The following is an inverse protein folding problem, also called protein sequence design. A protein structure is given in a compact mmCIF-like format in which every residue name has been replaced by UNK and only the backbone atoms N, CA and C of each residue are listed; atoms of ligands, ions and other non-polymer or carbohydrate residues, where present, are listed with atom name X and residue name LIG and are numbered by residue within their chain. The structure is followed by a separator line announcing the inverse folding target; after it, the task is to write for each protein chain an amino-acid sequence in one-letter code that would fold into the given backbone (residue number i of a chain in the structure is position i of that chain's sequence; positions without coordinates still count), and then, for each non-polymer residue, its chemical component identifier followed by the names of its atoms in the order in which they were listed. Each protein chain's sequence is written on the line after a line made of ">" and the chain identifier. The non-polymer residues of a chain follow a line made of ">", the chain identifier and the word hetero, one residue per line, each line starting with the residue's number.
data_IF_981798285457
#
_entry.id   IF_981798285457
#
_cell.length_a   1.000
_cell.length_b   1.000
_cell.length_c   1.000
_cell.angle_alpha   90.00
_cell.angle_beta   90.00
_cell.angle_gamma   90.00
#
_symmetry.space_group_name_H-M   'P 1'
#
loop_
_entity.id
_entity.type
_entity.pdbx_description
1 polymer ?
#
# COMPACT_ATOMS: atom_id res chain seq x y z
N UNK A 1 6.61 -13.44 -16.28
CA UNK A 1 6.58 -12.12 -16.85
C UNK A 1 6.55 -11.37 -15.55
N UNK A 2 7.52 -10.93 -15.17
CA UNK A 2 7.82 -10.17 -13.80
C UNK A 2 7.89 -9.04 -14.36
N UNK A 3 6.01 -8.08 -13.75
CA UNK A 3 6.07 -6.63 -14.22
C UNK A 3 6.79 -6.20 -13.44
N UNK A 4 7.31 -5.58 -14.27
CA UNK A 4 8.49 -4.57 -13.84
C UNK A 4 7.71 -2.76 -14.02
N UNK A 5 7.19 -2.04 -13.17
CA UNK A 5 6.93 -0.80 -13.43
C UNK A 5 7.30 0.36 -13.70
N UNK A 6 7.24 1.07 -14.07
CA UNK A 6 8.37 2.14 -15.02
C UNK A 6 9.32 2.66 -13.54
N UNK A 7 10.49 3.55 -13.53
CA UNK A 7 10.74 3.56 -12.76
C UNK A 7 10.07 4.99 -11.92
N UNK A 8 9.49 5.16 -12.52
CA UNK A 8 8.65 6.91 -11.95
C UNK A 8 7.36 6.34 -11.40
N UNK A 9 7.29 5.02 -11.41
CA UNK A 9 5.78 4.91 -9.95
C UNK A 9 6.42 3.17 -9.34
N UNK A 10 5.69 4.14 -8.03
CA UNK A 10 5.29 2.93 -7.10
C UNK A 10 4.38 2.14 -6.81
N UNK A 11 4.11 0.88 -6.88
CA UNK A 11 2.84 0.27 -6.85
C UNK A 11 2.82 -0.31 -5.66
N UNK A 12 1.62 -0.34 -5.03
CA UNK A 12 1.37 -0.61 -3.15
C UNK A 12 0.26 -1.52 -3.50
N UNK A 13 -0.06 -1.60 -2.05
CA UNK A 13 -0.64 -2.39 -1.59
C UNK A 13 -1.45 -2.23 0.17
N UNK A 14 -2.37 -1.88 0.17
CA UNK A 14 -2.97 -1.80 1.40
C UNK A 14 -3.68 -2.94 2.08
N UNK A 15 -3.70 -3.82 2.80
CA UNK A 15 -4.15 -5.15 3.50
C UNK A 15 -3.92 -5.09 4.80
N UNK A 16 -5.32 -6.31 5.41
CA UNK A 16 -5.16 -6.45 7.22
C UNK A 16 -4.25 -7.51 7.21
N UNK A 17 -3.24 -8.07 8.08
CA UNK A 17 -2.98 -8.55 8.49
C UNK A 17 -3.24 -9.67 9.66
N UNK A 18 -4.51 -10.53 8.74
CA UNK A 18 -5.42 -11.17 9.40
C UNK A 18 -4.56 -12.70 10.01
N UNK A 19 -3.31 -12.54 9.63
CA UNK A 19 -2.73 -13.67 10.33
C UNK A 19 -1.50 -13.60 11.68
N UNK A 20 -1.70 -12.26 12.34
CA UNK A 20 -0.79 -11.80 13.08
C UNK A 20 -1.85 -10.63 13.98
N UNK A 21 -2.71 -9.93 13.72
CA UNK A 21 -2.95 -8.59 15.16
C UNK A 21 -4.16 -8.54 14.17
N UNK A 22 -4.95 -8.84 13.14
CA UNK A 22 -5.62 -7.57 12.15
C UNK A 22 -5.48 -6.26 11.79
N UNK A 23 -4.19 -6.29 11.80
CA UNK A 23 -3.74 -4.79 11.85
C UNK A 23 -3.80 -4.61 10.14
N UNK A 24 -4.34 -3.30 9.42
CA UNK A 24 -4.05 -2.69 8.32
C UNK A 24 -2.13 -2.19 8.01
N UNK A 25 -1.76 -2.79 6.85
CA UNK A 25 -0.26 -2.86 6.74
C UNK A 25 -0.14 -2.08 5.06
N UNK A 26 0.75 -1.58 4.61
CA UNK A 26 0.69 -1.14 3.27
C UNK A 26 2.17 -1.54 2.82
N UNK A 27 2.08 -2.20 1.85
CA UNK A 27 3.64 -3.04 1.02
C UNK A 27 3.73 -2.15 -0.18
N UNK A 28 4.99 -1.50 -0.25
CA UNK A 28 6.11 -1.00 -1.47
C UNK A 28 6.21 -2.15 -2.37
N UNK A 29 5.85 -2.69 -3.41
CA UNK A 29 6.25 -3.77 -4.12
C UNK A 29 7.39 -3.26 -4.86
N UNK A 30 7.56 -1.96 -5.51
CA UNK A 30 8.73 -1.47 -6.35
C UNK A 30 9.51 -1.09 -5.80
N UNK A 31 9.69 -1.07 -4.22
CA UNK A 31 11.03 -0.47 -2.86
C UNK A 31 11.14 -1.43 -2.18
N UNK A 32 10.92 -2.93 -2.53
CA UNK A 32 11.42 -3.99 -1.88
C UNK A 32 12.74 -4.69 -2.78
N UNK A 33 13.30 -5.15 -1.30
CA UNK A 33 14.97 -5.44 -1.66
C UNK A 33 14.60 -7.12 -2.28
N UNK A 34 15.31 -7.79 -3.08
CA UNK A 34 15.89 -8.69 -3.27
C UNK A 34 15.67 -9.84 -2.08
N UNK A 35 16.03 -9.63 -0.47
CA UNK A 35 16.32 -10.16 0.56
C UNK A 35 14.81 -10.49 0.95
N UNK A 36 13.89 -9.22 1.20
CA UNK A 36 12.62 -8.90 1.89
C UNK A 36 11.28 -9.03 0.81
N UNK A 37 11.42 -9.45 -0.32
CA UNK A 37 10.43 -9.42 -1.35
C UNK A 37 10.07 -10.30 -0.87
N UNK A 38 10.48 -11.80 -0.95
CA UNK A 38 9.27 -13.08 -0.70
C UNK A 38 8.75 -12.98 0.17
N UNK A 39 9.39 -12.67 1.07
CA UNK A 39 8.73 -12.73 3.16
C UNK A 39 7.47 -11.15 3.06
N UNK A 40 7.55 -10.65 2.09
CA UNK A 40 6.31 -9.43 1.97
C UNK A 40 5.61 -9.66 1.08
N UNK A 41 5.51 -10.40 -0.20
CA UNK A 41 4.61 -10.40 -0.92
C UNK A 41 3.84 -11.84 -0.25
N UNK A 42 4.57 -12.77 0.65
CA UNK A 42 3.79 -13.62 1.59
C UNK A 42 3.26 -13.14 2.39
N UNK A 43 3.09 -11.71 2.86
CA UNK A 43 2.77 -11.30 3.98
C UNK A 43 1.42 -10.93 3.33
N UNK A 44 1.48 -9.85 2.73
CA UNK A 44 0.34 -9.03 1.92
C UNK A 44 -0.25 -10.31 0.79
N UNK A 45 0.18 -11.50 0.52
CA UNK A 45 -0.93 -12.40 -0.11
C UNK A 45 -1.74 -13.02 0.78
N UNK A 46 -1.00 -13.19 2.02
CA UNK A 46 -1.76 -13.93 3.21
C UNK A 46 -2.71 -13.23 4.08
N UNK A 47 -2.90 -11.91 3.63
CA UNK A 47 -3.60 -10.72 3.99
C UNK A 47 -5.30 -10.59 3.45
N UNK A 48 -5.71 -9.65 4.11
CA UNK A 48 -7.06 -9.26 3.39
C UNK A 48 -7.18 -8.00 2.32
N UNK A 49 -7.16 -8.06 1.32
CA UNK A 49 -7.06 -6.96 0.56
C UNK A 49 -8.18 -5.80 0.75
N UNK A 50 -7.50 -4.40 0.45
CA UNK A 50 -7.87 -3.37 0.93
C UNK A 50 -8.17 -2.41 -0.34
N UNK A 51 -7.14 -2.76 -0.86
CA UNK A 51 -6.73 -1.18 -1.78
C UNK A 51 -5.35 -1.50 -2.56
N UNK A 52 -5.31 -1.65 -3.40
CA UNK A 52 -3.75 -0.86 -4.43
C UNK A 52 -4.25 -0.42 -5.33
N UNK A 53 -2.70 0.29 -5.92
CA UNK A 53 -2.57 1.34 -6.76
C UNK A 53 -1.10 1.85 -6.91
N UNK A 54 -1.11 3.16 -7.77
CA UNK A 54 0.20 3.26 -8.37
C UNK A 54 0.15 5.08 -7.90
N UNK A 55 1.09 5.04 -7.05
CA UNK A 55 2.24 6.43 -6.81
C UNK A 55 2.51 6.59 -7.40
N UNK A 56 3.23 8.29 -7.99
CA UNK A 56 4.42 8.51 -8.38
C UNK A 56 5.67 8.87 -7.50
N UNK A 57 6.18 8.56 -8.22
CA UNK A 57 7.83 8.40 -7.44
C UNK A 57 8.13 10.41 -7.02
N UNK A 58 7.78 11.40 -8.22
CA UNK A 58 7.75 12.47 -7.84
C UNK A 58 6.78 12.60 -6.88
N UNK A 59 6.49 12.92 -5.41
CA UNK A 59 5.71 12.83 -4.03
C UNK A 59 5.87 11.94 -3.30
N UNK A 60 5.97 11.10 -3.68
CA UNK A 60 6.23 9.42 -2.83
C UNK A 60 6.23 9.75 -1.40
N UNK A 61 6.78 10.88 -1.08
CA UNK A 61 7.13 11.24 0.27
C UNK A 61 5.54 11.41 1.20
N UNK A 62 4.85 12.45 0.47
CA UNK A 62 4.07 13.19 0.92
C UNK A 62 2.90 12.01 0.39
N UNK A 63 2.46 11.06 -0.44
CA UNK A 63 1.79 9.97 -0.67
C UNK A 63 1.87 9.13 0.42
N UNK A 64 3.18 8.69 1.29
CA UNK A 64 3.24 7.89 2.64
C UNK A 64 2.83 8.36 3.22
N UNK A 65 3.02 9.56 3.57
CA UNK A 65 2.35 10.40 4.70
C UNK A 65 0.73 10.23 4.40
N UNK A 66 0.14 10.32 3.63
CA UNK A 66 -1.46 10.43 3.57
C UNK A 66 -2.03 8.90 3.88
N UNK A 67 -0.93 7.53 3.15
CA UNK A 67 -1.35 6.54 3.27
C UNK A 67 -1.02 5.63 4.58
N UNK A 68 0.23 6.73 5.75
CA UNK A 68 0.29 6.33 6.89
C UNK A 68 -0.93 6.91 7.49
N UNK A 69 -1.73 8.23 7.27
CA UNK A 69 -2.92 8.48 8.11
C UNK A 69 -4.34 7.72 7.66
N UNK A 70 -4.54 7.02 6.61
CA UNK A 70 -4.88 6.26 6.05
C UNK A 70 -5.16 4.86 7.06
N UNK A 71 -3.85 4.35 7.24
CA UNK A 71 -3.69 3.04 7.74
C UNK A 71 -4.02 3.70 9.46
N UNK A 72 -3.59 4.45 9.99
CA UNK A 72 -3.42 5.02 11.18
C UNK A 72 -5.55 5.09 11.75
N UNK A 73 -6.77 5.39 10.45
CA UNK A 73 -7.50 5.72 10.67
C UNK A 73 -8.33 3.89 11.17
N UNK A 74 -8.38 2.97 9.66
CA UNK A 74 -8.32 2.11 9.63
C UNK A 74 -8.32 1.37 10.65
N UNK A 75 -6.86 1.31 11.60
CA UNK A 75 -6.31 0.30 12.51
C UNK A 75 -7.01 1.50 13.90
N UNK A 76 -7.65 1.97 13.92
CA UNK A 76 -8.41 2.83 15.06
C UNK A 76 -9.95 2.46 14.72
N UNK A 77 -10.35 1.24 13.69
CA UNK A 77 -11.42 0.72 13.67
C UNK A 77 -12.53 1.59 12.72
N UNK A 78 -11.76 3.03 12.16
CA UNK A 78 -12.14 3.27 10.77
C UNK A 78 -12.66 3.02 10.02
N UNK A 79 -14.00 3.01 9.60
CA UNK A 79 -14.43 2.46 7.78
C UNK A 79 -14.36 3.26 6.69
N UNK A 80 -12.57 3.03 6.42
CA UNK A 80 -12.29 4.12 5.22
C UNK A 80 -12.20 3.51 3.55
N UNK A 81 -13.37 3.84 3.11
CA UNK A 81 -13.99 3.56 1.87
C UNK A 81 -12.80 3.22 0.92
N UNK A 82 -12.23 2.24 -0.19
CA UNK A 82 -11.57 2.51 -1.31
C UNK A 82 -11.80 3.73 -2.57
N UNK A 83 -12.87 3.76 -2.22
CA UNK A 83 -13.35 5.73 -3.61
C UNK A 83 -12.76 6.66 -2.42
N UNK A 84 -12.84 6.69 -1.20
CA UNK A 84 -12.26 7.88 -0.28
C UNK A 84 -10.59 7.66 -0.19
N UNK A 85 -9.94 6.35 0.16
CA UNK A 85 -8.71 6.10 -0.49
C UNK A 85 -7.71 7.11 -1.71
N UNK A 86 -8.94 6.49 -2.89
CA UNK A 86 -8.26 6.64 -4.31
C UNK A 86 -8.11 8.65 -4.17
N UNK A 87 -9.55 9.12 -3.83
CA UNK A 87 -9.65 10.09 -3.67
C UNK A 87 -8.35 11.13 -3.01
N UNK A 88 -7.85 10.68 -1.80
CA UNK A 88 -6.94 11.39 -1.06
C UNK A 88 -5.67 11.28 -1.60
N UNK A 89 -5.60 9.90 -2.77
CA UNK A 89 -4.19 9.42 -2.92
C UNK A 89 -4.15 10.73 -4.46
N UNK A 90 -5.71 10.83 -4.86
CA UNK A 90 -5.45 11.39 -6.41
C UNK A 90 -4.54 12.13 -6.83
N UNK A 91 -4.12 13.55 -5.80
CA UNK A 91 -3.01 14.60 -6.27
C UNK A 91 -1.66 13.69 -6.31
N UNK A 92 -1.12 12.34 -6.03
CA UNK A 92 -0.29 11.47 -5.57
C UNK A 92 -0.26 10.20 -6.87
N UNK A 93 -1.25 9.96 -7.20
CA UNK A 93 -1.82 8.60 -8.54
C UNK A 93 -0.70 9.00 -9.70
N UNK A 94 -0.66 7.83 -10.42
CA UNK A 94 0.04 7.76 -11.37
C UNK A 94 0.03 7.94 -12.49
#
# INVERSE_FOLDING_TARGET
>A
MAFTPPPDKIMFEIYKDVARNGNYQVIYFTELDDHNREAEINRAANGEHVYDGFIRNRGKDQAKLVLGSILERLNNGEQVQAAEIAQELQPYSA
#
